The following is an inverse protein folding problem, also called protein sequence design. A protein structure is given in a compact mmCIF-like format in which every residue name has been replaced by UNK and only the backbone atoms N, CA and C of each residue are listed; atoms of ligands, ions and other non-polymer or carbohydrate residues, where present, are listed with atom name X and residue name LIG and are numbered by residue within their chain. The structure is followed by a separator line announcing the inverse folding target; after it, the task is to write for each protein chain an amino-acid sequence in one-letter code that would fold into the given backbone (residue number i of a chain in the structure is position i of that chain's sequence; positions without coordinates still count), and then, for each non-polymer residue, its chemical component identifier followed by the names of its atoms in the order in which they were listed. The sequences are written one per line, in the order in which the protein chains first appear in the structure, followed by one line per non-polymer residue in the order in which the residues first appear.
data_IF_201738718093
#
_entry.id   IF_201738718093
#
_cell.length_a   1.000
_cell.length_b   1.000
_cell.length_c   1.000
_cell.angle_alpha   90.00
_cell.angle_beta   90.00
_cell.angle_gamma   90.00
#
_symmetry.space_group_name_H-M   'P 1'
#
loop_
_entity.id
_entity.type
_entity.pdbx_description
1 polymer ?
#
# COMPACT_ATOMS: atom_id res chain seq x y z
N UNK A 1 31.15 -58.01 -36.63
CA UNK A 1 31.85 -57.25 -38.27
C UNK A 1 31.67 -55.98 -37.50
N UNK A 2 32.19 -55.07 -37.54
CA UNK A 2 32.02 -53.33 -37.35
C UNK A 2 31.71 -52.81 -35.71
N UNK A 3 33.04 -52.64 -34.82
CA UNK A 3 34.17 -51.21 -35.07
C UNK A 3 33.71 -50.21 -35.22
N UNK A 4 34.04 -49.37 -34.12
CA UNK A 4 34.46 -48.15 -34.05
C UNK A 4 33.32 -46.89 -34.19
N UNK A 5 33.55 -45.56 -33.61
CA UNK A 5 34.62 -44.82 -32.95
C UNK A 5 33.65 -43.50 -32.19
N UNK A 6 33.88 -42.59 -31.63
CA UNK A 6 34.60 -41.48 -30.90
C UNK A 6 33.64 -40.40 -31.58
N UNK A 7 33.71 -39.00 -30.59
CA UNK A 7 33.14 -37.34 -30.83
C UNK A 7 32.14 -37.17 -30.35
N UNK A 8 31.40 -35.88 -29.81
CA UNK A 8 32.51 -34.75 -29.05
C UNK A 8 31.09 -34.07 -28.69
N UNK A 9 31.30 -33.09 -27.45
CA UNK A 9 31.14 -32.20 -26.89
C UNK A 9 30.39 -31.50 -27.54
N UNK A 10 28.92 -31.00 -26.51
CA UNK A 10 27.99 -30.01 -26.45
C UNK A 10 27.77 -29.59 -25.38
N UNK A 11 29.07 -29.46 -24.26
CA UNK A 11 29.14 -28.58 -23.16
C UNK A 11 29.05 -27.04 -23.57
N UNK A 12 28.47 -26.67 -24.09
CA UNK A 12 28.35 -24.85 -24.87
C UNK A 12 27.22 -24.01 -24.55
N UNK A 13 27.74 -22.84 -23.40
CA UNK A 13 27.60 -22.05 -23.67
C UNK A 13 25.63 -22.06 -23.37
N UNK A 14 25.46 -21.58 -22.34
CA UNK A 14 24.12 -20.74 -21.83
C UNK A 14 23.80 -19.62 -21.08
N UNK A 15 25.29 -18.67 -21.37
CA UNK A 15 25.56 -17.88 -20.54
C UNK A 15 25.25 -16.78 -21.98
N UNK A 16 24.67 -15.53 -21.67
CA UNK A 16 24.38 -14.33 -22.65
C UNK A 16 23.28 -14.44 -23.28
N UNK A 17 21.87 -14.03 -23.18
CA UNK A 17 21.03 -13.18 -23.50
C UNK A 17 19.51 -12.80 -23.02
N UNK A 18 20.03 -12.49 -21.67
CA UNK A 18 18.62 -11.85 -20.76
C UNK A 18 18.69 -10.14 -21.25
N UNK A 19 17.56 -10.04 -21.98
CA UNK A 19 17.09 -8.70 -22.44
C UNK A 19 16.79 -8.01 -21.37
N UNK A 20 17.88 -7.07 -21.10
CA UNK A 20 17.62 -5.91 -20.42
C UNK A 20 16.58 -5.20 -20.20
N UNK A 21 15.51 -5.62 -19.61
CA UNK A 21 14.17 -4.97 -19.06
C UNK A 21 14.73 -3.72 -18.28
N UNK A 22 15.25 -2.55 -19.46
CA UNK A 22 15.07 -1.08 -19.00
C UNK A 22 13.82 -1.43 -18.38
N UNK A 23 13.44 -1.53 -16.91
CA UNK A 23 12.52 -0.81 -16.17
C UNK A 23 12.50 0.75 -16.12
N UNK A 24 11.78 1.10 -16.72
CA UNK A 24 10.71 2.56 -17.28
C UNK A 24 10.09 2.63 -15.77
N UNK A 25 10.77 3.10 -14.87
CA UNK A 25 10.43 3.65 -13.50
C UNK A 25 9.15 4.72 -13.98
N UNK A 26 7.78 4.53 -13.77
CA UNK A 26 7.15 5.77 -13.73
C UNK A 26 7.29 6.65 -13.63
N UNK A 27 7.61 8.21 -13.79
CA UNK A 27 7.41 9.18 -12.73
C UNK A 27 6.57 8.78 -11.92
N UNK A 28 6.37 9.49 -10.25
CA UNK A 28 5.95 9.18 -9.38
C UNK A 28 5.55 10.43 -9.39
N UNK A 29 3.83 11.06 -10.42
CA UNK A 29 3.40 12.22 -10.06
C UNK A 29 2.60 11.92 -8.67
N UNK A 30 3.48 13.55 -8.01
CA UNK A 30 2.73 13.78 -6.95
C UNK A 30 1.16 14.15 -6.95
N UNK A 31 0.28 13.07 -6.50
CA UNK A 31 -1.27 13.47 -6.05
C UNK A 31 -1.19 13.93 -5.46
N UNK A 32 -2.28 15.37 -5.18
CA UNK A 32 -3.19 16.12 -4.45
C UNK A 32 -2.78 16.56 -3.34
N UNK A 33 -2.01 17.64 -3.16
CA UNK A 33 -2.15 18.47 -1.50
C UNK A 33 -1.55 17.68 -0.34
N UNK A 34 -0.56 18.26 0.17
CA UNK A 34 -0.11 17.78 1.14
C UNK A 34 -0.79 18.06 2.32
N UNK A 35 -1.71 16.84 2.69
CA UNK A 35 -2.50 16.59 3.48
C UNK A 35 -1.52 15.29 4.78
N UNK A 36 -1.25 16.29 5.61
CA UNK A 36 -0.52 15.46 6.48
C UNK A 36 -1.75 15.02 7.66
N UNK A 37 -1.65 13.76 8.14
CA UNK A 37 -2.75 12.64 8.70
C UNK A 37 -2.05 12.70 10.06
N UNK A 38 -3.02 12.21 11.45
CA UNK A 38 -2.36 12.41 12.35
C UNK A 38 -3.05 11.97 13.35
N UNK A 39 -2.41 10.98 14.29
CA UNK A 39 -2.94 10.17 15.30
C UNK A 39 -2.74 10.43 16.67
N UNK A 40 -3.52 11.26 17.29
CA UNK A 40 -3.64 11.97 18.43
C UNK A 40 -4.28 11.04 19.70
N UNK A 41 -5.05 9.88 19.42
CA UNK A 41 -5.64 9.24 20.24
C UNK A 41 -6.77 8.23 19.79
N UNK A 42 -7.26 7.69 20.39
CA UNK A 42 -8.06 6.23 20.19
C UNK A 42 -9.46 6.91 19.68
N UNK A 43 -9.91 8.11 19.61
CA UNK A 43 -11.05 8.48 19.18
C UNK A 43 -10.47 9.92 18.04
N UNK A 44 -9.72 10.24 18.15
CA UNK A 44 -8.85 11.11 17.36
C UNK A 44 -7.87 10.77 16.38
N UNK A 45 -8.48 10.26 15.17
CA UNK A 45 -6.92 9.56 14.43
C UNK A 45 -7.30 9.92 12.62
N UNK A 46 -6.58 9.89 12.09
CA UNK A 46 -7.25 8.98 10.58
C UNK A 46 -6.15 7.87 9.57
N UNK A 47 -6.65 7.74 9.13
CA UNK A 47 -5.95 6.39 8.09
C UNK A 47 -6.44 6.37 6.55
N UNK A 48 -5.88 5.91 5.64
CA UNK A 48 -6.35 5.54 4.63
C UNK A 48 -7.20 4.75 4.04
N UNK A 49 -8.04 5.55 3.38
CA UNK A 49 -9.19 3.79 2.57
C UNK A 49 -8.97 4.32 0.91
N UNK A 50 -9.37 3.41 0.11
CA UNK A 50 -9.44 3.81 -1.09
C UNK A 50 -10.31 4.78 -1.99
N UNK A 51 -10.10 5.52 -2.98
CA UNK A 51 -10.90 6.52 -3.13
C UNK A 51 -12.35 6.37 -3.49
N UNK A 52 -12.52 4.73 -3.83
CA UNK A 52 -14.29 4.23 -4.12
C UNK A 52 -14.78 3.34 -3.31
N UNK A 53 -15.91 2.61 -2.67
CA UNK A 53 -15.83 1.75 -1.92
C UNK A 53 -15.61 0.59 -2.80
N UNK A 54 -15.07 -0.59 -2.62
CA UNK A 54 -14.76 -1.95 -3.32
C UNK A 54 -13.36 -1.80 -3.90
N UNK A 55 -12.56 -1.24 -4.35
CA UNK A 55 -11.31 -0.99 -4.44
C UNK A 55 -10.47 -2.12 -3.91
N UNK A 56 -9.75 -2.92 -4.60
CA UNK A 56 -8.79 -3.52 -3.99
C UNK A 56 -7.86 -2.56 -3.76
N UNK A 57 -7.06 -2.84 -2.53
CA UNK A 57 -6.42 -2.30 -1.37
C UNK A 57 -4.99 -1.58 -2.26
N UNK A 58 -4.87 -2.69 -2.91
CA UNK A 58 -3.26 -3.05 -3.37
C UNK A 58 -3.08 -1.97 -4.71
N UNK A 59 -4.26 -1.98 -5.57
CA UNK A 59 -4.52 -1.07 -6.43
C UNK A 59 -4.61 0.65 -6.09
N UNK A 60 -5.10 1.03 -5.06
CA UNK A 60 -5.57 1.99 -4.91
C UNK A 60 -4.21 2.85 -3.98
N UNK A 61 -2.66 1.75 -4.20
CA UNK A 61 -2.01 2.72 -3.01
C UNK A 61 -1.33 3.85 -3.43
N UNK A 62 -1.52 4.32 -4.48
CA UNK A 62 -1.08 5.68 -5.25
C UNK A 62 -2.03 7.12 -4.63
N UNK A 63 -3.45 6.39 -5.01
CA UNK A 63 -4.59 7.49 -4.66
C UNK A 63 -5.85 7.07 -3.56
N UNK A 64 -5.08 6.79 -2.40
CA UNK A 64 -5.97 6.63 -1.16
C UNK A 64 -6.52 7.73 -0.43
N UNK A 65 -7.20 8.01 0.03
CA UNK A 65 -7.74 9.32 0.47
C UNK A 65 -7.73 9.24 1.99
N UNK A 66 -7.51 10.06 2.27
CA UNK A 66 -7.39 10.21 4.69
C UNK A 66 -8.95 10.22 4.81
N UNK A 67 -9.14 9.30 5.40
CA UNK A 67 -10.46 9.35 6.07
C UNK A 67 -9.85 9.42 7.68
N UNK A 68 -11.06 10.49 8.87
CA UNK A 68 -10.67 10.18 9.87
C UNK A 68 -12.05 10.22 10.76
N UNK A 69 -11.79 9.59 11.78
CA UNK A 69 -13.02 9.20 13.02
C UNK A 69 -13.74 11.12 13.04
N UNK A 70 -12.71 12.37 13.00
CA UNK A 70 -13.15 13.76 13.30
C UNK A 70 -12.61 14.13 11.93
N UNK A 71 -12.81 15.26 11.46
CA UNK A 71 -12.33 16.03 10.50
C UNK A 71 -10.72 16.30 11.14
N UNK A 72 -9.57 16.24 10.98
CA UNK A 72 -8.67 16.74 10.96
C UNK A 72 -7.93 18.28 10.16
N UNK A 73 -8.15 17.85 8.86
CA UNK A 73 -7.33 18.47 8.00
C UNK A 73 -8.50 19.12 7.12
N UNK A 74 -8.48 20.25 6.07
CA UNK A 74 -9.06 20.23 5.11
C UNK A 74 -8.92 19.13 3.56
N UNK A 75 -10.06 18.62 3.12
CA UNK A 75 -9.90 17.56 2.01
C UNK A 75 -9.82 16.08 2.79
N UNK A 76 -9.71 15.88 4.22
CA UNK A 76 -10.06 14.62 4.68
C UNK A 76 -11.90 14.06 5.06
N UNK A 77 -12.01 12.86 4.81
CA UNK A 77 -13.18 12.73 4.65
C UNK A 77 -13.33 11.66 6.17
N UNK A 78 -14.47 11.34 6.73
CA UNK A 78 -14.58 11.08 7.78
C UNK A 78 -15.22 9.19 7.46
N UNK A 79 -14.71 8.36 8.42
CA UNK A 79 -15.48 7.02 8.33
C UNK A 79 -16.55 6.68 8.25
N UNK A 80 -17.36 5.84 7.32
CA UNK A 80 -18.20 5.53 7.31
C UNK A 80 -18.83 5.26 8.69
N UNK A 81 -19.85 5.38 9.04
CA UNK A 81 -20.48 5.04 10.55
C UNK A 81 -20.08 3.44 10.21
N UNK A 82 -19.63 3.28 12.16
CA UNK A 82 -19.40 1.69 12.22
C UNK A 82 -18.43 1.36 11.88
N UNK A 83 -17.56 1.75 10.50
CA UNK A 83 -16.38 1.33 10.59
C UNK A 83 -15.22 0.99 11.35
N UNK A 84 -15.09 1.72 11.55
CA UNK A 84 -14.23 1.38 13.03
C UNK A 84 -14.99 0.68 14.54
N UNK A 85 -14.41 -0.32 14.48
CA UNK A 85 -15.56 -1.42 15.39
C UNK A 85 -14.44 -1.03 16.99
N UNK A 86 -13.34 -1.01 16.97
CA UNK A 86 -12.75 -0.69 18.42
C UNK A 86 -11.18 -0.01 17.82
N UNK A 87 -10.51 0.64 18.58
CA UNK A 87 -9.53 1.52 18.70
C UNK A 87 -9.05 1.01 19.98
N UNK A 88 -7.23 0.92 19.96
CA UNK A 88 -6.78 1.29 21.12
C UNK A 88 -5.49 2.28 20.61
N UNK A 89 -5.04 3.02 21.38
CA UNK A 89 -3.87 4.19 21.51
C UNK A 89 -2.90 3.71 21.93
N UNK A 90 -1.65 3.73 21.82
CA UNK A 90 -0.09 3.77 22.20
C UNK A 90 0.75 4.95 22.02
N UNK A 91 1.35 5.36 23.36
CA UNK A 91 2.15 6.32 22.50
C UNK A 91 3.27 5.98 23.53
N UNK A 92 4.24 5.69 22.51
CA UNK A 92 6.07 5.93 22.97
C UNK A 92 6.79 7.19 22.53
N UNK A 93 7.90 7.40 23.05
CA UNK A 93 8.67 8.25 22.97
C UNK A 93 9.15 8.26 21.61
N UNK A 94 8.87 6.92 20.74
CA UNK A 94 9.47 7.20 19.17
C UNK A 94 8.56 7.36 18.37
N UNK A 95 6.93 6.87 18.51
CA UNK A 95 6.23 6.45 17.76
C UNK A 95 4.82 6.82 18.78
N UNK A 96 3.44 7.42 17.70
CA UNK A 96 2.25 7.14 18.21
C UNK A 96 1.44 6.13 17.10
N UNK A 97 0.70 5.10 17.81
CA UNK A 97 -0.12 4.00 17.07
C UNK A 97 -1.82 3.61 17.68
N UNK A 98 -2.32 3.61 16.69
CA UNK A 98 -3.78 3.10 16.80
C UNK A 98 -3.36 1.85 16.35
N UNK A 99 -4.14 0.88 16.73
CA UNK A 99 -4.58 -0.70 16.39
C UNK A 99 -5.92 -0.78 16.39
N UNK A 100 -6.66 -1.81 15.71
CA UNK A 100 -8.08 -1.95 15.93
C UNK A 100 -8.41 -2.84 14.69
N UNK A 101 -9.88 -3.08 15.21
CA UNK A 101 -10.41 -3.49 13.61
C UNK A 101 -11.74 -3.12 13.43
N UNK A 102 -11.82 -3.34 12.23
CA UNK A 102 -12.54 -2.66 10.86
C UNK A 102 -13.83 -3.44 10.58
N UNK A 103 -14.80 -3.18 10.66
CA UNK A 103 -16.03 -3.72 9.62
C UNK A 103 -15.98 -3.59 7.84
N UNK A 104 -15.12 -4.19 7.30
CA UNK A 104 -14.78 -3.51 5.71
C UNK A 104 -16.11 -3.64 5.19
N UNK A 105 -17.02 -4.15 5.38
CA UNK A 105 -19.00 -3.72 4.81
C UNK A 105 -19.02 -2.51 4.60
N UNK A 106 -18.80 -1.73 5.52
CA UNK A 106 -19.16 -0.15 5.60
C UNK A 106 -18.78 0.81 4.17
N UNK A 107 -17.38 0.18 3.92
CA UNK A 107 -16.58 0.34 2.46
C UNK A 107 -16.78 -0.54 1.43
N UNK A 108 -17.59 -1.19 1.36
CA UNK A 108 -17.70 -2.28 0.55
C UNK A 108 -16.67 -3.27 0.15
N UNK A 109 -15.58 -3.14 1.49
CA UNK A 109 -14.00 -3.85 1.00
C UNK A 109 -14.52 -5.21 1.16
N UNK A 110 -13.66 -6.23 0.27
CA UNK A 110 -13.74 -7.62 0.48
C UNK A 110 -12.87 -7.91 1.17
N UNK A 111 -13.69 -9.45 2.13
CA UNK A 111 -13.11 -10.28 2.92
C UNK A 111 -11.57 -10.59 2.38
N UNK A 112 -11.99 -11.15 0.98
CA UNK A 112 -11.19 -11.92 0.21
C UNK A 112 -9.59 -11.06 -0.47
N UNK A 113 -9.66 -9.57 0.13
CA UNK A 113 -8.70 -8.48 -0.17
C UNK A 113 -7.55 -8.83 0.13
N UNK A 114 -6.11 -9.24 -1.08
CA UNK A 114 -5.19 -9.44 0.22
C UNK A 114 -4.49 -8.39 1.05
N UNK A 115 -4.75 -7.22 1.00
CA UNK A 115 -4.68 -6.11 1.44
C UNK A 115 -3.19 -4.84 1.13
N UNK A 116 -2.50 -4.31 1.64
CA UNK A 116 -1.68 -3.61 1.11
C UNK A 116 -1.35 -2.61 2.19
N UNK A 117 0.01 -1.72 1.97
CA UNK A 117 -0.01 -0.40 2.94
C UNK A 117 0.09 0.64 2.48
N UNK A 118 -1.22 1.83 2.76
CA UNK A 118 -0.63 2.55 2.58
C UNK A 118 0.07 4.10 3.56
N UNK A 119 1.24 4.69 2.52
CA UNK A 119 2.19 5.48 3.03
C UNK A 119 2.08 6.82 3.28
N UNK A 120 1.55 7.42 3.64
CA UNK A 120 1.94 9.02 3.83
C UNK A 120 2.52 9.91 2.87
N UNK A 121 2.14 10.21 2.11
CA UNK A 121 2.97 11.30 1.19
C UNK A 121 3.48 12.85 1.23
N UNK A 122 2.59 13.11 2.39
CA UNK A 122 2.72 14.59 2.84
C UNK A 122 4.64 14.78 2.85
N UNK A 123 4.56 15.92 2.37
CA UNK A 123 5.84 16.35 2.10
C UNK A 123 6.20 17.09 3.41
N UNK A 124 7.03 16.82 4.55
CA UNK A 124 7.45 17.40 4.94
C UNK A 124 8.02 18.77 4.60
N UNK A 125 6.97 19.81 4.44
CA UNK A 125 7.74 21.68 4.10
C UNK A 125 8.55 21.83 5.40
N UNK A 126 10.07 21.39 5.24
CA UNK A 126 11.21 21.68 6.03
C UNK A 126 11.54 23.65 5.74
#
# INVERSE_FOLDING_TARGET
MMQFSSLMATLGLSLLLWPNMLSNAHPLVRRVENIDIQVTSQDNFCSYLPPSPGEIIAKGEGNAVPFCTQKQEPGTRTFPEGFIVSSHFDQKDTYVQVTGRIDPSKYDLSESDGGGQYDNKASIIT
#
